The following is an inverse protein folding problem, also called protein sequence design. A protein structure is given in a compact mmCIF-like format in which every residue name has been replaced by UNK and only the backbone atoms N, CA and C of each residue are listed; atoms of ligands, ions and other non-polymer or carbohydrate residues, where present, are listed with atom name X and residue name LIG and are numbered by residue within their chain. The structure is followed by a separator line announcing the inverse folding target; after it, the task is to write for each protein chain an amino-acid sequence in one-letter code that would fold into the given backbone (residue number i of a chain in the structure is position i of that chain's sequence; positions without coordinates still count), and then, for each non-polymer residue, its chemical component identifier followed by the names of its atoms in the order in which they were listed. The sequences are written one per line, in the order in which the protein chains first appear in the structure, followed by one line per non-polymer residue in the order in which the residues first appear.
data_IF_782664271297
#
_entry.id   IF_782664271297
#
_cell.length_a   1.000
_cell.length_b   1.000
_cell.length_c   1.000
_cell.angle_alpha   90.00
_cell.angle_beta   90.00
_cell.angle_gamma   90.00
#
_symmetry.space_group_name_H-M   'P 1'
#
loop_
_entity.id
_entity.type
_entity.pdbx_description
1 polymer ?
#
# COMPACT_ATOMS: atom_id res chain seq x y z
N UNK A 1 -18.32 1.98 -14.01
CA UNK A 1 -18.10 2.66 -12.62
C UNK A 1 -16.99 2.71 -12.26
N UNK A 2 -15.44 2.94 -12.76
CA UNK A 2 -14.60 2.38 -11.73
C UNK A 2 -14.03 3.00 -11.00
N UNK A 3 -13.36 2.46 -9.56
CA UNK A 3 -12.86 2.58 -8.52
C UNK A 3 -12.78 4.25 -7.83
N UNK A 4 -12.13 4.84 -9.13
CA UNK A 4 -11.45 6.21 -8.85
C UNK A 4 -12.30 7.72 -9.08
N UNK A 5 -13.89 7.04 -9.36
CA UNK A 5 -15.05 8.18 -10.10
C UNK A 5 -15.27 8.49 -8.28
N UNK A 6 -16.12 7.18 -7.34
CA UNK A 6 -16.33 7.54 -6.09
C UNK A 6 -16.22 8.66 -5.31
N UNK A 7 -14.45 8.38 -5.01
CA UNK A 7 -14.24 9.58 -4.55
C UNK A 7 -14.05 11.48 -4.74
N UNK A 8 -13.96 11.35 -6.16
CA UNK A 8 -14.38 12.92 -6.10
C UNK A 8 -15.79 13.54 -6.50
N UNK A 9 -16.56 12.52 -6.96
CA UNK A 9 -18.14 12.16 -6.62
C UNK A 9 -18.16 12.65 -5.21
N UNK A 10 -17.65 11.75 -3.80
CA UNK A 10 -17.81 11.84 -2.85
C UNK A 10 -17.87 13.80 -2.68
N UNK A 11 -16.79 14.02 -2.62
CA UNK A 11 -16.07 15.27 -2.21
C UNK A 11 -17.18 16.18 -2.92
N UNK A 12 -17.01 16.00 -4.38
CA UNK A 12 -18.45 16.95 -4.73
C UNK A 12 -19.97 16.89 -4.14
N UNK A 13 -20.62 15.65 -3.72
CA UNK A 13 -21.73 15.84 -3.07
C UNK A 13 -21.78 16.07 -1.78
N UNK A 14 -20.53 16.35 -0.96
CA UNK A 14 -20.28 17.00 -0.08
C UNK A 14 -19.93 18.52 0.24
N UNK A 15 -19.50 18.97 -1.07
CA UNK A 15 -19.86 20.75 -1.61
C UNK A 15 -20.76 21.01 -2.30
N UNK A 16 -21.80 20.25 -2.86
CA UNK A 16 -22.44 20.70 -2.98
C UNK A 16 -23.74 21.24 -2.87
N UNK A 17 -24.52 22.14 -2.78
CA UNK A 17 -25.54 22.93 -1.94
C UNK A 17 -26.86 22.65 -2.78
N UNK A 18 -27.44 21.74 -1.59
CA UNK A 18 -28.82 21.30 -0.96
C UNK A 18 -28.85 19.44 -0.33
N UNK A 19 -28.27 19.72 0.65
CA UNK A 19 -27.51 18.77 1.33
C UNK A 19 -29.24 17.36 1.04
N UNK A 20 -28.78 16.22 0.39
CA UNK A 20 -29.06 15.01 1.01
C UNK A 20 -28.60 14.30 1.57
N UNK A 21 -29.49 13.85 2.55
CA UNK A 21 -29.00 13.42 4.23
C UNK A 21 -28.82 11.64 3.73
N UNK A 22 -29.78 11.12 2.75
CA UNK A 22 -29.81 9.64 2.35
C UNK A 22 -28.43 9.22 1.82
N UNK A 23 -27.91 10.49 0.64
CA UNK A 23 -26.95 9.82 0.11
C UNK A 23 -25.27 10.31 1.14
N UNK A 24 -25.77 10.69 2.16
CA UNK A 24 -24.36 10.55 3.32
C UNK A 24 -24.90 9.85 4.23
N UNK A 25 -25.59 9.27 4.19
CA UNK A 25 -25.89 7.80 4.97
C UNK A 25 -25.68 6.56 4.04
N UNK A 26 -25.21 6.46 3.01
CA UNK A 26 -24.86 5.06 2.05
C UNK A 26 -23.05 6.05 2.04
N UNK A 27 -22.53 6.78 1.68
CA UNK A 27 -21.49 6.96 1.74
C UNK A 27 -20.44 6.84 3.03
N UNK A 28 -21.60 7.11 4.15
CA UNK A 28 -20.92 6.54 5.26
C UNK A 28 -20.50 4.86 5.69
N UNK A 29 -21.67 4.03 5.16
CA UNK A 29 -21.54 2.82 4.72
C UNK A 29 -20.62 2.08 3.63
N UNK A 30 -19.96 2.97 3.02
CA UNK A 30 -18.97 2.71 1.88
C UNK A 30 -17.96 2.69 2.55
N UNK A 31 -17.65 3.71 3.45
CA UNK A 31 -16.60 4.14 3.99
C UNK A 31 -15.96 3.04 4.90
N UNK A 32 -17.29 2.73 5.76
CA UNK A 32 -16.78 1.61 6.87
C UNK A 32 -16.50 0.16 6.32
N UNK A 33 -17.08 -0.30 4.82
CA UNK A 33 -16.98 -0.97 4.04
C UNK A 33 -15.32 -0.98 3.74
N UNK A 34 -15.24 0.08 3.37
CA UNK A 34 -13.72 0.17 3.00
C UNK A 34 -12.49 0.12 4.08
N UNK A 35 -13.07 0.59 4.68
CA UNK A 35 -11.97 0.55 6.28
C UNK A 35 -11.86 -1.05 6.72
N UNK A 36 -13.14 -1.72 6.45
CA UNK A 36 -12.90 -3.55 7.09
C UNK A 36 -12.19 -3.96 5.66
N UNK A 37 -12.04 -3.79 4.87
CA UNK A 37 -11.42 -4.05 3.49
C UNK A 37 -10.17 -3.55 3.66
N UNK A 38 -9.85 -2.98 4.03
CA UNK A 38 -7.92 -1.82 4.49
C UNK A 38 -7.66 -2.86 5.50
N UNK A 39 -7.90 -3.28 6.17
CA UNK A 39 -7.71 -3.77 7.98
C UNK A 39 -7.82 -5.78 7.18
N UNK A 40 -8.41 -6.11 6.58
CA UNK A 40 -7.93 -7.54 5.74
C UNK A 40 -6.63 -7.47 5.10
N UNK A 41 -6.37 -6.40 4.39
CA UNK A 41 -5.38 -6.24 3.57
C UNK A 41 -3.70 -5.99 4.50
N UNK A 42 -4.24 -5.33 5.74
CA UNK A 42 -3.41 -5.34 6.88
C UNK A 42 -2.83 -6.07 7.03
N UNK A 43 -4.25 -7.19 7.46
CA UNK A 43 -3.65 -8.79 8.09
C UNK A 43 -3.03 -9.33 7.06
N UNK A 44 -3.36 -9.53 5.89
CA UNK A 44 -2.55 -10.22 4.76
C UNK A 44 -1.58 -9.68 4.61
N UNK A 45 -1.13 -8.12 4.42
CA UNK A 45 0.79 -8.03 4.39
C UNK A 45 1.37 -8.51 5.46
N UNK A 46 0.65 -8.23 6.96
CA UNK A 46 1.31 -9.06 8.13
C UNK A 46 1.63 -9.99 8.33
N UNK A 47 0.96 -10.60 7.55
CA UNK A 47 0.91 -12.66 8.01
C UNK A 47 1.84 -12.65 6.09
N UNK A 48 1.96 -12.32 5.00
CA UNK A 48 3.05 -12.42 4.34
C UNK A 48 4.61 -11.98 4.83
N UNK A 49 4.88 -10.91 5.75
CA UNK A 49 5.99 -10.71 5.85
C UNK A 49 6.00 -11.38 6.97
N UNK A 50 5.50 -12.17 8.14
CA UNK A 50 6.22 -12.70 8.97
C UNK A 50 6.10 -14.44 8.50
N UNK A 51 5.02 -14.97 7.74
CA UNK A 51 5.63 -16.17 6.35
C UNK A 51 7.39 -15.94 5.80
N UNK A 52 7.64 -14.99 5.24
CA UNK A 52 8.98 -14.84 4.67
C UNK A 52 10.45 -14.72 5.60
N UNK A 53 9.41 -14.36 6.95
CA UNK A 53 10.60 -13.94 8.15
C UNK A 53 11.02 -15.54 8.82
N UNK A 54 9.46 -16.44 8.99
CA UNK A 54 9.60 -17.41 9.36
C UNK A 54 10.62 -18.44 8.37
N UNK A 55 10.04 -18.25 7.20
CA UNK A 55 10.99 -19.24 6.18
C UNK A 55 12.17 -18.94 5.88
N UNK A 56 12.57 -17.57 6.32
CA UNK A 56 14.27 -17.03 6.34
C UNK A 56 14.76 -17.41 7.42
N UNK A 57 14.68 -17.42 8.74
CA UNK A 57 15.05 -18.44 9.83
C UNK A 57 15.13 -19.59 9.78
N UNK A 58 14.41 -20.76 9.52
CA UNK A 58 14.26 -22.08 8.71
C UNK A 58 15.09 -22.24 7.88
N UNK A 59 15.66 -21.29 6.59
CA UNK A 59 16.64 -21.90 5.98
C UNK A 59 17.98 -21.74 6.86
N UNK A 60 18.11 -20.64 7.13
CA UNK A 60 19.47 -20.51 8.65
C UNK A 60 19.65 -21.26 9.30
N UNK A 61 18.65 -21.70 9.94
CA UNK A 61 18.25 -23.14 10.68
C UNK A 61 18.76 -24.54 10.16
N UNK A 62 18.50 -24.76 9.23
CA UNK A 62 18.63 -25.66 8.49
C UNK A 62 19.71 -26.08 7.64
N UNK A 63 20.13 -25.15 6.87
CA UNK A 63 21.46 -25.12 5.74
C UNK A 63 22.66 -23.99 6.32
N UNK A 64 23.62 -24.33 6.98
CA UNK A 64 24.33 -23.03 7.50
C UNK A 64 25.73 -22.43 6.85
N UNK A 65 25.88 -23.34 5.66
CA UNK A 65 27.38 -23.18 5.09
C UNK A 65 27.36 -21.81 3.51
N UNK A 66 26.08 -23.12 2.98
CA UNK A 66 25.53 -22.24 1.63
C UNK A 66 24.82 -21.59 0.96
N UNK A 67 23.96 -21.05 2.08
CA UNK A 67 22.85 -20.58 1.94
C UNK A 67 22.20 -19.16 3.10
N UNK A 68 23.32 -19.05 3.86
CA UNK A 68 22.95 -18.19 4.92
C UNK A 68 22.84 -16.34 4.45
N UNK A 69 23.32 -16.28 3.27
CA UNK A 69 23.07 -15.23 3.08
C UNK A 69 20.95 -15.34 2.25
N UNK A 70 21.08 -15.73 1.25
CA UNK A 70 19.23 -16.46 1.64
C UNK A 70 18.23 -15.86 2.57
N UNK A 71 18.90 -16.53 3.55
CA UNK A 71 18.27 -16.91 5.16
C UNK A 71 18.18 -15.28 5.69
N UNK A 72 19.17 -14.82 5.41
CA UNK A 72 19.12 -13.85 6.47
C UNK A 72 18.16 -12.01 5.55
N UNK A 73 18.98 -12.27 4.38
CA UNK A 73 17.60 -11.47 3.33
C UNK A 73 16.11 -11.67 3.38
N UNK A 74 16.00 -12.96 3.31
CA UNK A 74 14.22 -13.05 3.55
C UNK A 74 13.65 -12.90 5.16
N UNK A 75 14.95 -12.74 6.51
CA UNK A 75 13.96 -12.37 7.62
C UNK A 75 14.51 -11.08 7.39
N UNK A 76 15.59 -10.06 6.85
CA UNK A 76 15.50 -8.89 6.69
C UNK A 76 14.09 -8.39 5.95
N UNK A 77 13.96 -8.83 4.32
CA UNK A 77 12.77 -8.30 3.83
C UNK A 77 11.60 -8.53 4.69
N UNK A 78 11.17 -10.05 5.37
CA UNK A 78 9.95 -9.72 6.29
C UNK A 78 10.00 -8.48 7.15
N UNK A 79 11.04 -8.35 8.09
CA UNK A 79 11.16 -7.59 9.23
C UNK A 79 10.86 -5.91 8.65
N UNK A 80 11.44 -5.40 7.38
CA UNK A 80 11.53 -4.02 6.57
C UNK A 80 9.90 -4.12 6.12
N UNK A 81 9.58 -5.50 5.15
CA UNK A 81 7.59 -5.54 4.89
C UNK A 81 6.80 -4.94 6.57
N UNK A 82 7.05 -5.72 7.51
CA UNK A 82 6.44 -5.37 8.66
C UNK A 82 6.81 -4.40 9.09
N UNK A 83 7.48 -3.18 9.11
CA UNK A 83 8.18 -2.01 9.23
C UNK A 83 7.41 -1.02 9.09
N UNK A 84 7.35 -1.32 7.15
CA UNK A 84 6.65 -0.40 6.04
C UNK A 84 4.98 -0.57 6.50
N UNK A 85 4.88 -1.89 6.71
CA UNK A 85 2.72 -2.15 6.66
C UNK A 85 2.53 -1.49 8.19
N UNK A 86 3.39 -1.31 9.26
CA UNK A 86 3.33 -0.83 10.42
C UNK A 86 3.17 0.79 9.78
N UNK A 87 4.11 1.69 9.03
CA UNK A 87 4.32 2.84 9.00
C UNK A 87 3.27 3.18 7.93
N UNK A 88 2.95 2.57 7.61
CA UNK A 88 1.90 2.97 5.95
C UNK A 88 0.89 3.09 6.79
N UNK A 89 0.65 2.53 8.16
CA UNK A 89 -1.03 2.78 8.78
C UNK A 89 -1.03 3.85 9.33
N UNK A 90 -2.36 4.70 9.00
CA UNK A 90 -2.75 5.75 9.15
C UNK A 90 -4.46 5.52 9.95
N UNK A 91 -4.51 6.04 11.22
CA UNK A 91 -5.76 5.81 11.84
C UNK A 91 -6.71 7.11 11.43
N UNK A 92 -7.61 7.09 10.92
CA UNK A 92 -9.07 7.87 10.38
C UNK A 92 -9.69 8.08 11.53
N UNK A 93 -10.30 9.02 11.88
CA UNK A 93 -11.41 9.31 12.97
C UNK A 93 -12.85 8.76 12.02
N UNK A 94 -13.08 8.30 13.40
CA UNK A 94 -14.58 7.59 12.55
C UNK A 94 -15.98 8.59 12.59
N UNK A 95 -15.38 9.56 13.40
CA UNK A 95 -17.03 10.71 13.34
C UNK A 95 -16.76 11.48 11.98
N UNK A 96 -17.93 11.76 11.06
CA UNK A 96 -17.38 12.39 10.00
C UNK A 96 -18.81 13.53 10.29
N UNK A 97 -19.25 14.29 10.80
CA UNK A 97 -20.07 15.51 11.63
C UNK A 97 -20.19 16.66 10.22
N UNK A 98 -19.12 17.36 9.66
CA UNK A 98 -19.31 18.22 9.24
C UNK A 98 -18.18 18.22 7.60
N UNK A 99 -18.35 19.10 6.67
CA UNK A 99 -17.95 19.00 5.32
C UNK A 99 -16.24 19.35 5.54
N UNK A 100 -15.89 19.83 6.34
CA UNK A 100 -14.79 20.21 6.96
C UNK A 100 -14.07 19.18 7.38
N UNK A 101 -14.46 18.63 8.81
CA UNK A 101 -13.95 16.84 8.68
C UNK A 101 -13.57 15.93 7.74
N UNK A 102 -14.74 15.76 7.21
CA UNK A 102 -14.54 14.66 5.88
C UNK A 102 -13.66 15.24 4.79
N UNK A 103 -13.34 16.61 4.74
CA UNK A 103 -12.21 16.71 3.72
C UNK A 103 -10.23 16.53 4.31
N UNK A 104 -10.94 17.04 5.95
CA UNK A 104 -9.70 16.54 6.34
C UNK A 104 -9.23 15.09 6.79
N UNK A 105 -10.00 14.62 6.56
CA UNK A 105 -10.14 12.85 6.73
C UNK A 105 -9.68 12.03 4.87
N UNK A 106 -10.59 12.58 4.28
CA UNK A 106 -10.05 12.49 2.76
C UNK A 106 -8.75 12.85 2.75
N UNK A 107 -7.81 13.78 2.96
CA UNK A 107 -6.74 14.20 2.83
C UNK A 107 -6.00 13.32 3.26
N UNK A 108 -6.04 12.70 4.86
CA UNK A 108 -5.21 11.75 6.25
C UNK A 108 -5.29 10.46 5.23
N UNK A 109 -6.51 9.92 4.51
CA UNK A 109 -6.39 9.18 4.09
C UNK A 109 -5.54 9.02 2.84
N UNK A 110 -5.78 9.75 1.92
CA UNK A 110 -4.85 10.39 0.79
C UNK A 110 -2.89 10.09 1.21
N UNK A 111 -3.07 10.56 2.34
CA UNK A 111 -1.72 10.55 3.00
C UNK A 111 -1.01 9.28 2.75
N UNK A 112 -2.14 8.59 3.59
CA UNK A 112 -1.90 7.29 4.19
C UNK A 112 -1.72 6.07 3.37
N UNK A 113 -2.49 6.57 1.81
CA UNK A 113 -2.53 6.00 0.61
C UNK A 113 -1.35 6.69 -0.06
N UNK A 114 -0.43 7.63 0.34
CA UNK A 114 0.73 7.68 -0.10
C UNK A 114 1.92 7.20 0.53
N UNK A 115 1.87 6.68 1.65
CA UNK A 115 2.44 6.29 2.82
C UNK A 115 3.01 4.83 1.89
N UNK A 116 1.90 4.29 2.41
CA UNK A 116 1.46 2.85 1.48
C UNK A 116 2.27 2.79 -0.07
N UNK A 117 1.95 3.45 -0.54
CA UNK A 117 2.83 3.50 -2.24
C UNK A 117 4.32 3.53 -1.68
N UNK A 118 4.75 4.45 -0.97
CA UNK A 118 6.01 4.90 -0.41
C UNK A 118 6.66 3.06 0.32
N UNK A 119 5.80 2.66 0.88
CA UNK A 119 6.33 1.29 1.39
C UNK A 119 6.21 0.55 0.19
N UNK A 120 5.69 0.31 -0.79
CA UNK A 120 4.89 -0.80 -1.66
C UNK A 120 6.87 -0.24 -2.80
N UNK A 121 7.41 0.71 -2.93
CA UNK A 121 8.17 1.13 -3.93
C UNK A 121 9.26 0.51 -3.10
N UNK A 122 9.63 1.41 -1.84
CA UNK A 122 10.58 0.63 -1.37
C UNK A 122 11.08 -1.35 -1.17
N UNK A 123 9.72 -1.59 -0.50
CA UNK A 123 9.75 -3.23 -0.69
C UNK A 123 10.12 -3.98 -2.18
N UNK A 124 9.41 -3.42 -3.25
CA UNK A 124 9.51 -3.48 -4.39
C UNK A 124 10.88 -3.47 -5.10
N UNK A 125 12.16 -2.13 -4.78
CA UNK A 125 13.40 -1.89 -4.59
C UNK A 125 14.09 -3.01 -4.03
N UNK A 126 13.64 -3.22 -2.40
CA UNK A 126 14.50 -4.46 -2.23
C UNK A 126 14.66 -5.65 -2.37
N UNK A 127 13.55 -6.16 -3.01
CA UNK A 127 13.29 -7.08 -3.77
C UNK A 127 13.76 -7.20 -5.03
N UNK A 128 14.03 -6.37 -5.82
CA UNK A 128 15.20 -6.23 -6.99
C UNK A 128 16.28 -6.46 -6.74
N UNK A 129 16.58 -5.79 -5.64
CA UNK A 129 18.08 -5.49 -5.29
C UNK A 129 17.97 -7.39 -4.86
N UNK A 130 17.36 -7.98 -3.89
CA UNK A 130 17.65 -9.21 -3.54
C UNK A 130 17.99 -10.28 -4.74
N UNK A 131 16.69 -9.96 -5.88
CA UNK A 131 16.88 -10.97 -6.94
C UNK A 131 17.99 -11.10 -7.15
N UNK A 132 18.53 -9.17 -8.01
CA UNK A 132 19.95 -9.42 -8.82
C UNK A 132 21.39 -9.77 -8.15
N UNK A 133 21.14 -9.79 -6.54
CA UNK A 133 21.99 -10.42 -5.60
C UNK A 133 22.03 -12.26 -6.09
N UNK A 134 20.53 -12.57 -5.56
CA UNK A 134 20.49 -14.17 -6.10
C UNK A 134 20.83 -14.65 -7.26
N UNK A 135 20.59 -13.94 -8.39
CA UNK A 135 21.16 -14.18 -9.95
C UNK A 135 22.49 -14.23 -9.80
N UNK A 136 23.22 -13.30 -9.40
CA UNK A 136 24.52 -13.20 -9.42
C UNK A 136 25.46 -14.00 -8.89
N UNK A 137 25.08 -14.24 -7.31
CA UNK A 137 25.76 -15.15 -6.70
C UNK A 137 25.01 -16.90 -7.21
N UNK A 138 23.84 -17.42 -7.63
CA UNK A 138 23.76 -18.41 -7.36
C UNK A 138 23.54 -18.92 -9.12
N UNK A 139 24.37 -19.96 -10.11
CA UNK A 139 24.25 -20.71 -11.11
C UNK A 139 22.81 -20.91 -11.27
N UNK A 140 22.12 -20.13 -12.66
CA UNK A 140 20.73 -20.56 -12.91
C UNK A 140 21.03 -21.76 -13.70
N UNK A 141 20.58 -22.61 -13.01
CA UNK A 141 19.97 -24.29 -13.76
C UNK A 141 18.85 -23.69 -14.66
N UNK A 142 18.33 -24.50 -15.41
CA UNK A 142 18.21 -24.08 -16.97
C UNK A 142 16.56 -23.95 -16.78
N UNK A 143 16.29 -24.77 -15.88
CA UNK A 143 14.17 -24.42 -15.32
C UNK A 143 14.46 -23.36 -14.39
N UNK A 144 15.42 -23.00 -13.89
CA UNK A 144 14.89 -21.29 -12.86
C UNK A 144 14.88 -19.84 -13.62
N UNK A 145 15.36 -20.10 -15.04
CA UNK A 145 15.20 -18.77 -15.74
C UNK A 145 13.79 -17.95 -15.72
N UNK A 146 13.11 -18.84 -15.78
CA UNK A 146 11.63 -18.73 -16.51
C UNK A 146 10.91 -17.56 -15.07
N UNK A 147 11.49 -18.95 -13.98
CA UNK A 147 10.93 -17.98 -12.99
C UNK A 147 11.56 -16.82 -12.10
N UNK A 148 13.32 -16.69 -12.91
CA UNK A 148 13.63 -15.36 -12.67
C UNK A 148 13.45 -14.17 -13.15
N UNK A 149 12.59 -14.65 -14.41
CA UNK A 149 11.80 -13.48 -15.59
C UNK A 149 10.48 -13.16 -15.26
N UNK A 150 10.30 -13.65 -14.63
CA UNK A 150 8.93 -13.61 -14.19
C UNK A 150 8.58 -12.99 -12.89
N UNK A 151 9.79 -13.31 -11.79
CA UNK A 151 10.00 -12.38 -11.12
C UNK A 151 10.36 -10.83 -11.52
N UNK A 152 11.26 -10.66 -12.05
CA UNK A 152 11.75 -9.24 -12.84
C UNK A 152 10.86 -8.54 -13.36
N UNK A 153 9.41 -9.25 -13.76
CA UNK A 153 8.27 -8.87 -15.00
C UNK A 153 7.38 -8.21 -13.48
N UNK A 154 7.14 -8.94 -12.68
CA UNK A 154 5.98 -8.97 -11.68
C UNK A 154 6.62 -7.49 -11.08
N UNK A 155 8.30 -7.74 -10.65
CA UNK A 155 8.75 -6.08 -9.84
C UNK A 155 8.42 -5.20 -10.59
N UNK A 156 8.87 -5.13 -11.99
CA UNK A 156 8.75 -3.71 -12.86
C UNK A 156 7.19 -3.30 -13.10
N UNK A 157 6.18 -4.48 -12.86
CA UNK A 157 4.87 -4.32 -12.70
C UNK A 157 4.42 -3.75 -11.41
N UNK A 158 4.59 -4.01 -10.53
CA UNK A 158 4.35 -3.48 -9.00
C UNK A 158 5.13 -2.09 -8.69
N UNK A 159 6.44 -1.93 -9.17
CA UNK A 159 6.68 -0.66 -9.24
C UNK A 159 6.13 0.16 -10.17
N UNK A 160 5.98 0.42 -11.01
CA UNK A 160 4.62 1.04 -12.28
C UNK A 160 3.39 1.16 -11.68
N UNK A 161 3.21 0.07 -10.87
CA UNK A 161 1.52 0.39 -10.31
C UNK A 161 1.63 1.29 -9.15
N UNK A 162 2.53 1.44 -8.37
CA UNK A 162 3.45 2.33 -6.85
C UNK A 162 3.46 3.61 -6.96
N UNK A 163 4.24 3.70 -8.43
CA UNK A 163 3.96 5.10 -8.93
C UNK A 163 3.08 5.77 -9.27
N UNK A 164 2.48 5.02 -9.92
CA UNK A 164 1.27 5.53 -10.54
C UNK A 164 0.13 5.75 -9.33
N UNK A 165 -0.07 4.43 -8.18
CA UNK A 165 -0.66 5.05 -6.98
C UNK A 165 -0.59 6.39 -6.37
N UNK A 166 1.07 6.10 -6.11
CA UNK A 166 1.33 7.37 -5.58
C UNK A 166 1.14 8.82 -6.13
N UNK A 167 1.25 9.05 -7.65
CA UNK A 167 0.97 10.32 -8.25
C UNK A 167 -0.76 10.34 -8.03
N UNK A 168 -1.54 9.49 -8.00
CA UNK A 168 -2.82 9.54 -7.67
C UNK A 168 -2.50 9.86 -6.66
N UNK A 169 -2.67 9.99 -5.47
CA UNK A 169 -2.80 10.21 -4.34
C UNK A 169 -2.15 11.64 -3.68
N UNK A 170 -1.17 11.62 -4.72
CA UNK A 170 -0.23 13.50 -4.71
C UNK A 170 -1.17 14.30 -5.15
N UNK A 171 -2.05 14.12 -6.31
CA UNK A 171 -2.91 14.67 -6.99
C UNK A 171 -4.29 14.97 -6.48
N UNK A 172 -4.71 13.84 -5.26
CA UNK A 172 -6.07 13.94 -4.83
C UNK A 172 -5.94 14.67 -3.42
N UNK A 173 -4.63 14.79 -3.07
CA UNK A 173 -4.50 15.97 -1.52
C UNK A 173 -4.14 17.10 -2.44
N UNK A 174 -3.79 17.39 -3.09
CA UNK A 174 -3.74 18.63 -3.92
C UNK A 174 -5.14 19.33 -4.10
N UNK A 175 -5.92 18.53 -4.60
CA UNK A 175 -7.64 18.92 -5.06
C UNK A 175 -8.39 18.82 -3.39
N UNK A 176 -8.41 18.01 -2.60
CA UNK A 176 -8.81 17.70 -1.31
C UNK A 176 -8.61 19.58 -0.63
N UNK A 177 -7.45 19.58 -0.81
CA UNK A 177 -6.93 20.98 0.21
C UNK A 177 -7.31 22.15 -0.50
N UNK A 178 -7.49 22.74 -1.89
CA UNK A 178 -8.21 23.59 -2.87
C UNK A 178 -9.23 23.75 -2.30
N UNK A 179 -10.35 22.38 -2.43
CA UNK A 179 -11.40 22.68 -1.58
C UNK A 179 -11.72 22.91 -0.19
N UNK A 180 -10.72 22.38 0.53
CA UNK A 180 -10.61 23.01 1.98
C UNK A 180 -10.68 24.61 2.05
N UNK A 181 -9.59 25.13 1.37
CA UNK A 181 -9.15 26.55 1.32
C UNK A 181 -10.50 27.12 0.81
N UNK A 182 -11.34 26.60 -0.43
CA UNK A 182 -12.12 27.50 -0.76
C UNK A 182 -13.53 27.38 0.05
N UNK A 183 -13.38 26.64 1.03
CA UNK A 183 -14.71 26.29 2.20
C UNK A 183 -14.45 27.53 2.78
N UNK A 184 -13.20 27.62 3.52
CA UNK A 184 -12.48 28.84 4.09
C UNK A 184 -12.52 30.20 4.11
N UNK A 185 -13.01 30.37 2.39
CA UNK A 185 -12.92 32.06 1.78
C UNK A 185 -14.80 32.49 1.59
#
# INVERSE_FOLDING_TARGET
MTPNEDWTELSDAWTTPGRDDQGLAEMARQVRRRSRLGRLNFVFEMAGCLLAGVMGVWVLAARPEDQWLLGAAAVLFGLFGAAMTLWARGRAPDDLETPEQALFAAIRQAEAGRRWAQAGIAVTLGAAVFLGIAVAAYPIEEGLTVLYAAGALFLLGSLAFYLRHQNRCTRRIAQHRRALEDLAA
#
